data_IF_735996111609
#
_entry.id   IF_735996111609
#
_cell.length_a   1.000
_cell.length_b   1.000
_cell.length_c   1.000
_cell.angle_alpha   90.00
_cell.angle_beta   90.00
_cell.angle_gamma   90.00
#
_symmetry.space_group_name_H-M   'P 1'
#
loop_
_entity.id
_entity.type
_entity.pdbx_description
1 polymer ?
#
# COMPACT_ATOMS: atom_id res chain seq x y z
N UNK A 1 -5.67 4.95 23.81
CA UNK A 1 -6.32 3.26 23.32
C UNK A 1 -4.74 3.06 22.46
N UNK A 2 -4.94 1.05 22.24
CA UNK A 2 -3.93 0.49 22.07
C UNK A 2 -3.80 -0.28 20.97
N UNK A 3 -2.93 -0.61 19.91
CA UNK A 3 -3.54 -1.37 18.81
C UNK A 3 -4.07 -2.56 18.74
N UNK A 4 -4.54 -3.32 19.87
CA UNK A 4 -5.60 -4.41 19.77
C UNK A 4 -7.03 -3.90 19.55
N UNK A 5 -7.00 -2.66 20.40
CA UNK A 5 -8.56 -1.77 19.95
C UNK A 5 -8.40 -0.76 19.10
N UNK A 6 -7.88 -0.97 18.02
CA UNK A 6 -8.07 -0.19 17.09
C UNK A 6 -7.81 -1.02 15.57
N UNK A 7 -8.87 -0.88 14.69
CA UNK A 7 -9.66 -1.61 13.32
C UNK A 7 -8.39 -0.50 12.39
N UNK A 8 -7.19 -1.36 12.18
CA UNK A 8 -5.95 -1.04 11.34
C UNK A 8 -5.56 -1.91 9.98
N UNK A 9 -6.45 -1.89 9.11
CA UNK A 9 -6.43 -2.01 7.74
C UNK A 9 -5.19 -0.83 6.91
N UNK A 10 -4.25 -1.78 6.38
CA UNK A 10 -3.16 -0.58 5.49
C UNK A 10 -2.43 0.23 6.81
N UNK A 11 -1.67 0.10 7.90
CA UNK A 11 -1.44 1.34 8.60
C UNK A 11 -0.42 1.98 7.92
N UNK A 12 -0.36 3.03 8.24
CA UNK A 12 0.56 3.93 7.59
C UNK A 12 1.24 5.22 8.93
N UNK A 13 2.18 5.16 9.37
CA UNK A 13 3.19 5.81 10.01
C UNK A 13 3.99 7.10 9.74
N UNK A 14 4.12 8.35 10.11
CA UNK A 14 4.42 9.74 10.09
C UNK A 14 5.28 9.54 11.28
N UNK A 15 6.47 9.67 11.52
CA UNK A 15 7.32 10.09 12.16
C UNK A 15 7.25 11.71 12.36
N UNK A 16 6.65 12.70 12.99
CA UNK A 16 6.96 14.00 12.66
C UNK A 16 7.91 14.51 13.60
N UNK A 17 9.02 15.41 13.49
CA UNK A 17 10.05 15.55 13.76
C UNK A 17 9.96 16.69 15.26
N UNK A 18 8.98 17.68 14.17
CA UNK A 18 9.04 19.02 14.82
C UNK A 18 7.92 18.56 15.96
N UNK A 19 7.21 17.71 16.49
CA UNK A 19 5.98 17.41 17.28
C UNK A 19 6.33 16.90 18.26
N UNK A 20 7.20 15.71 17.40
CA UNK A 20 7.78 14.51 18.33
C UNK A 20 6.54 13.85 18.65
N UNK A 21 5.90 13.44 17.52
CA UNK A 21 4.50 12.98 17.82
C UNK A 21 4.24 11.50 16.14
N UNK A 22 4.40 10.60 16.45
CA UNK A 22 3.73 9.65 15.75
C UNK A 22 2.34 10.14 15.21
N UNK A 23 1.59 10.37 13.64
CA UNK A 23 0.60 10.26 13.22
C UNK A 23 0.66 8.60 12.53
N UNK A 24 -0.81 7.90 12.73
CA UNK A 24 -1.17 6.62 12.09
C UNK A 24 -2.47 6.69 11.40
N UNK A 25 -2.09 7.03 10.04
CA UNK A 25 -3.22 6.75 9.07
C UNK A 25 -3.59 5.39 8.65
N UNK A 26 -5.21 5.27 8.68
CA UNK A 26 -6.00 4.50 8.06
C UNK A 26 -7.31 4.93 7.61
N UNK A 27 -7.57 3.88 6.82
CA UNK A 27 -9.26 3.78 6.33
C UNK A 27 -9.84 4.59 7.51
N UNK A 28 -11.00 5.42 7.46
CA UNK A 28 -12.17 6.06 8.46
C UNK A 28 -13.20 4.67 8.66
N UNK A 29 -13.21 4.43 9.69
CA UNK A 29 -13.48 3.55 10.86
C UNK A 29 -14.75 4.52 11.37
N UNK A 30 -15.89 4.27 10.99
CA UNK A 30 -17.24 5.38 11.97
C UNK A 30 -17.44 5.05 13.30
N UNK A 31 -17.24 3.53 13.32
CA UNK A 31 -17.30 3.02 14.80
C UNK A 31 -16.08 3.61 15.57
N UNK A 32 -15.11 3.82 15.65
CA UNK A 32 -13.97 4.73 16.29
C UNK A 32 -14.04 6.36 16.25
N UNK A 33 -14.19 6.62 14.76
CA UNK A 33 -13.91 8.19 14.56
C UNK A 33 -15.25 9.06 15.05
N UNK A 34 -16.67 7.91 14.75
CA UNK A 34 -17.48 8.66 15.26
C UNK A 34 -18.29 9.54 13.91
N UNK A 35 -17.79 9.74 13.06
CA UNK A 35 -18.18 10.23 11.49
C UNK A 35 -18.13 9.42 10.24
N UNK A 36 -19.12 9.24 10.10
CA UNK A 36 -19.59 8.35 8.81
C UNK A 36 -19.08 8.96 7.13
N UNK A 37 -18.65 8.02 6.59
CA UNK A 37 -17.99 8.39 5.00
C UNK A 37 -16.81 7.81 4.94
N UNK A 38 -16.42 7.83 3.52
CA UNK A 38 -15.30 7.50 3.23
C UNK A 38 -14.19 8.41 3.35
N UNK A 39 -13.18 7.54 3.74
CA UNK A 39 -12.01 9.14 3.92
C UNK A 39 -11.07 8.25 4.76
N UNK A 40 -10.28 9.14 5.37
CA UNK A 40 -9.18 8.72 5.97
C UNK A 40 -8.98 9.30 7.81
N UNK A 41 -8.87 8.70 8.40
CA UNK A 41 -8.65 9.19 10.22
C UNK A 41 -7.16 8.74 10.49
N UNK A 42 -6.51 9.88 11.33
CA UNK A 42 -5.46 9.84 11.81
C UNK A 42 -5.17 9.78 13.54
N UNK A 43 -4.40 8.65 14.34
CA UNK A 43 -4.60 8.50 15.45
C UNK A 43 -3.21 9.22 16.04
N UNK A 44 -2.51 9.59 16.91
CA UNK A 44 -1.57 10.25 17.50
C UNK A 44 -0.92 9.44 18.49
N UNK A 45 0.36 9.33 18.94
CA UNK A 45 1.14 8.46 19.66
C UNK A 45 2.47 9.71 19.59
N UNK A 46 2.82 9.07 21.08
CA UNK A 46 4.33 9.83 21.47
C UNK A 46 5.36 8.72 21.75
N UNK A 47 4.84 7.23 21.32
CA UNK A 47 5.50 6.19 22.48
C UNK A 47 5.24 4.95 21.23
N UNK A 48 4.55 5.36 20.57
CA UNK A 48 3.88 4.03 19.24
C UNK A 48 2.76 3.02 20.36
N UNK A 49 2.82 2.95 21.72
CA UNK A 49 2.31 2.22 22.97
C UNK A 49 0.71 2.57 22.99
N UNK A 50 0.85 3.91 23.49
CA UNK A 50 -0.66 4.55 24.40
C UNK A 50 -0.80 5.99 22.41
N UNK A 51 -2.23 5.60 22.04
CA UNK A 51 -2.74 6.36 20.97
C UNK A 51 -3.93 6.43 21.39
N UNK A 52 -3.82 7.96 20.66
CA UNK A 52 -4.96 9.32 21.04
C UNK A 52 -6.26 8.88 20.34
N UNK A 53 -7.27 8.88 20.41
CA UNK A 53 -8.57 8.47 19.89
C UNK A 53 -8.62 9.61 18.56
N UNK A 54 -8.99 8.87 17.23
CA UNK A 54 -8.30 9.15 15.58
C UNK A 54 -9.22 10.17 15.68
N UNK A 55 -8.66 11.32 15.01
CA UNK A 55 -10.18 12.47 13.75
C UNK A 55 -10.00 11.77 12.84
N UNK A 56 -11.18 12.57 11.93
CA UNK A 56 -10.61 12.77 10.44
C UNK A 56 -10.54 13.26 9.71
N UNK A 57 -9.49 13.52 8.97
CA UNK A 57 -8.55 13.99 8.36
C UNK A 57 -9.54 14.52 6.99
N UNK A 58 -9.82 13.77 5.79
CA UNK A 58 -10.38 13.51 5.00
C UNK A 58 -11.42 13.01 4.68
N UNK A 59 -12.71 13.24 4.12
CA UNK A 59 -13.41 12.68 3.75
C UNK A 59 -13.81 13.16 2.14
N UNK A 60 -14.37 11.70 1.20
CA UNK A 60 -14.29 11.89 -0.40
C UNK A 60 -15.73 12.54 -0.22
N UNK A 61 -16.92 12.56 0.20
CA UNK A 61 -18.04 13.54 0.07
C UNK A 61 -17.98 15.49 0.43
N UNK A 62 -17.03 15.40 1.28
CA UNK A 62 -16.98 16.86 1.29
C UNK A 62 -15.81 17.24 0.08
N UNK A 63 -15.29 16.51 -0.85
CA UNK A 63 -14.77 17.28 -2.06
C UNK A 63 -15.91 17.86 -2.77
N UNK A 64 -15.72 18.77 -3.69
CA UNK A 64 -16.39 19.22 -4.60
C UNK A 64 -16.11 18.18 -6.13
N UNK A 65 -17.32 18.33 -6.49
CA UNK A 65 -17.12 17.43 -7.98
C UNK A 65 -16.45 16.24 -7.96
N UNK A 66 -16.50 15.19 -6.50
CA UNK A 66 -15.26 13.77 -6.46
C UNK A 66 -16.31 13.11 -7.56
N UNK A 67 -15.25 12.40 -7.77
CA UNK A 67 -15.27 11.31 -8.92
C UNK A 67 -15.29 9.93 -8.65
N UNK A 68 -14.85 9.80 -7.43
CA UNK A 68 -15.39 8.46 -6.45
C UNK A 68 -16.34 8.64 -5.69
N UNK A 69 -17.01 7.48 -5.03
CA UNK A 69 -17.86 7.77 -4.10
C UNK A 69 -17.77 6.65 -2.94
N UNK A 70 -16.21 5.91 -2.95
CA UNK A 70 -16.23 4.84 -2.16
C UNK A 70 -14.79 4.34 -2.27
N UNK A 71 -14.16 3.74 -1.66
CA UNK A 71 -12.63 3.46 -1.13
C UNK A 71 -12.34 3.92 0.34
N UNK A 72 -11.41 4.94 0.21
CA UNK A 72 -10.56 5.28 1.23
C UNK A 72 -9.42 4.21 1.93
N UNK A 73 -8.70 3.70 0.96
CA UNK A 73 -8.07 2.22 1.50
C UNK A 73 -6.45 2.73 1.47
N UNK A 74 -5.92 1.94 2.11
CA UNK A 74 -4.16 2.34 1.69
C UNK A 74 -3.72 3.84 1.86
N UNK A 75 -4.63 4.28 2.65
CA UNK A 75 -3.82 6.04 3.16
C UNK A 75 -2.35 6.29 3.87
N UNK A 76 -1.61 6.93 2.49
CA UNK A 76 -0.12 7.11 3.12
C UNK A 76 -0.30 8.73 3.17
N UNK A 77 0.53 9.29 4.30
CA UNK A 77 0.84 10.67 3.86
C UNK A 77 2.47 11.37 4.26
N UNK A 78 2.83 11.82 3.00
CA UNK A 78 4.02 12.27 2.81
C UNK A 78 4.58 13.85 2.79
N UNK A 79 5.47 13.94 3.95
CA UNK A 79 5.74 15.33 3.88
C UNK A 79 6.55 15.81 2.81
N UNK A 80 5.81 16.85 2.12
CA UNK A 80 7.12 17.53 0.64
C UNK A 80 6.79 18.97 0.77
N UNK A 81 7.83 19.35 0.93
CA UNK A 81 8.13 21.28 0.46
C UNK A 81 7.17 21.61 1.55
N UNK A 82 7.11 21.67 2.90
CA UNK A 82 6.83 21.77 4.47
C UNK A 82 5.19 21.94 3.96
N UNK A 83 5.01 20.55 2.90
CA UNK A 83 3.33 20.51 3.26
C UNK A 83 3.12 18.83 3.71
N UNK A 84 1.34 18.42 3.78
CA UNK A 84 1.39 16.91 3.61
C UNK A 84 0.73 16.31 2.47
N UNK A 85 0.98 15.76 1.98
CA UNK A 85 0.12 15.16 0.83
C UNK A 85 -0.25 13.65 1.41
N UNK A 86 -1.78 13.54 1.05
CA UNK A 86 -2.38 11.87 1.40
C UNK A 86 -2.64 11.92 0.07
N UNK A 87 -2.28 10.40 0.22
CA UNK A 87 -2.48 9.51 -0.98
C UNK A 87 -3.34 8.28 -0.52
N UNK A 88 -4.60 8.04 -1.15
CA UNK A 88 -5.40 7.11 -0.77
C UNK A 88 -6.02 6.87 -1.85
N UNK A 89 -6.43 5.48 -1.86
CA UNK A 89 -7.38 5.00 -3.00
C UNK A 89 -8.99 4.72 -2.71
N UNK A 90 -9.33 5.29 -3.81
CA UNK A 90 -10.64 5.38 -4.09
C UNK A 90 -11.16 4.83 -5.47
N UNK A 91 -12.35 4.34 -5.40
CA UNK A 91 -12.98 4.35 -6.47
C UNK A 91 -14.32 4.40 -6.79
N UNK A 92 -15.44 4.15 -8.36
CA UNK A 92 -16.76 4.28 -8.74
C UNK A 92 -16.98 3.17 -9.38
N UNK A 93 -17.91 2.10 -9.19
CA UNK A 93 -18.54 1.12 -9.52
C UNK A 93 -19.46 1.65 -10.95
N UNK A 94 -19.82 2.88 -10.70
CA UNK A 94 -20.54 3.50 -11.93
C UNK A 94 -19.55 4.15 -13.08
N UNK A 95 -18.57 3.77 -12.75
CA UNK A 95 -17.93 4.71 -13.98
C UNK A 95 -16.55 3.18 -14.22
N UNK A 96 -17.51 2.35 -15.20
CA UNK A 96 -17.03 1.20 -15.86
C UNK A 96 -15.74 1.45 -16.62
N UNK A 97 -14.83 0.33 -16.76
CA UNK A 97 -13.80 0.41 -17.50
C UNK A 97 -13.68 -0.38 -19.16
N UNK A 98 -13.43 -0.28 -20.26
CA UNK A 98 -13.25 -1.26 -21.05
C UNK A 98 -12.65 -2.55 -20.55
N UNK A 99 -13.58 -3.76 -20.51
CA UNK A 99 -13.18 -5.24 -20.15
C UNK A 99 -12.79 -5.81 -21.80
N UNK A 100 -11.51 -6.95 -21.18
CA UNK A 100 -10.85 -7.75 -22.56
C UNK A 100 -12.38 -8.82 -22.91
N UNK A 101 -12.64 -9.52 -24.05
CA UNK A 101 -13.02 -10.57 -23.88
C UNK A 101 -12.18 -11.40 -23.18
N UNK A 102 -12.94 -12.37 -22.83
CA UNK A 102 -13.50 -13.86 -22.60
C UNK A 102 -11.75 -14.44 -23.14
N UNK A 103 -11.17 -14.91 -22.70
CA UNK A 103 -9.52 -15.93 -22.91
C UNK A 103 -8.52 -14.64 -22.98
N UNK A 104 -8.57 -13.56 -23.23
CA UNK A 104 -7.57 -12.95 -24.03
C UNK A 104 -6.50 -13.13 -22.69
N UNK A 105 -6.36 -13.20 -21.35
CA UNK A 105 -5.39 -13.49 -20.65
C UNK A 105 -5.44 -15.13 -19.87
N UNK A 106 -6.11 -15.75 -20.51
CA UNK A 106 -6.37 -17.01 -19.77
C UNK A 106 -7.41 -17.41 -19.16
N UNK A 107 -8.24 -16.41 -18.54
CA UNK A 107 -9.45 -16.63 -18.01
C UNK A 107 -10.52 -16.79 -18.45
N UNK A 108 -11.48 -17.95 -18.65
CA UNK A 108 -12.85 -17.81 -19.37
C UNK A 108 -13.65 -17.17 -18.88
N UNK A 109 -13.66 -15.86 -18.33
CA UNK A 109 -14.58 -15.28 -18.10
C UNK A 109 -14.26 -13.82 -17.88
N UNK A 110 -15.20 -13.10 -18.17
CA UNK A 110 -14.64 -11.28 -17.96
C UNK A 110 -14.94 -11.14 -16.65
N UNK A 111 -13.71 -10.17 -16.24
CA UNK A 111 -13.37 -9.60 -14.66
C UNK A 111 -13.95 -8.07 -15.24
N UNK A 112 -15.07 -7.88 -14.25
CA UNK A 112 -15.30 -6.42 -14.15
C UNK A 112 -14.55 -5.20 -14.18
N UNK A 113 -13.86 -4.80 -14.78
CA UNK A 113 -13.11 -3.07 -14.40
C UNK A 113 -13.73 -1.55 -13.98
N UNK A 114 -13.68 -1.10 -13.16
CA UNK A 114 -14.28 0.48 -13.30
C UNK A 114 -13.25 1.24 -12.82
N UNK A 115 -13.28 2.33 -12.63
CA UNK A 115 -12.57 3.22 -12.24
C UNK A 115 -12.36 3.34 -10.70
N UNK A 116 -10.84 3.05 -10.66
CA UNK A 116 -9.78 2.54 -9.23
C UNK A 116 -8.93 3.34 -9.28
N UNK A 117 -8.34 4.32 -8.61
CA UNK A 117 -7.01 5.04 -8.07
C UNK A 117 -7.00 5.90 -6.98
N UNK A 118 -5.43 5.73 -6.81
CA UNK A 118 -5.12 6.65 -5.98
C UNK A 118 -5.24 8.47 -6.22
N UNK A 119 -5.94 8.92 -5.49
CA UNK A 119 -6.18 10.22 -5.75
C UNK A 119 -4.80 10.96 -4.66
N UNK A 120 -4.11 12.56 -5.31
CA UNK A 120 -3.21 13.03 -4.30
C UNK A 120 -4.23 14.49 -3.76
N UNK A 121 -3.91 14.45 -2.33
CA UNK A 121 -4.93 15.44 -1.30
C UNK A 121 -3.80 15.98 -0.61
N UNK A 122 -3.46 17.14 -0.55
CA UNK A 122 -2.62 18.14 0.25
C UNK A 122 -3.27 18.77 1.36
N UNK A 123 -2.29 19.05 2.49
CA UNK A 123 -3.02 20.19 4.00
C UNK A 123 -1.70 20.65 3.62
N UNK A 124 -1.99 21.95 4.80
CA UNK A 124 -0.55 22.43 5.44
C UNK A 124 0.08 21.84 6.78
N UNK A 125 -1.50 20.32 7.44
CA UNK A 125 -1.45 20.18 8.65
C UNK A 125 -0.92 18.35 8.27
N UNK A 126 -0.43 17.64 9.03
CA UNK A 126 -0.74 16.55 9.19
C UNK A 126 -1.93 15.86 9.99
N UNK A 127 -2.68 17.01 10.29
CA UNK A 127 -3.77 16.82 11.24
C UNK A 127 -5.66 17.18 9.65
N UNK A 128 -4.74 17.60 8.77
CA UNK A 128 -6.09 17.77 7.71
C UNK A 128 -6.30 19.59 8.21
N UNK A 129 -7.85 19.64 7.24
CA UNK A 129 -8.04 18.89 6.31
C UNK A 129 -7.52 18.69 5.09
N UNK A 130 -7.38 17.68 4.58
CA UNK A 130 -6.84 17.26 3.17
C UNK A 130 -7.98 17.77 2.28
N UNK A 131 -7.24 18.49 1.24
CA UNK A 131 -8.39 18.74 0.66
C UNK A 131 -7.14 18.09 -1.47
N UNK A 132 -8.56 17.51 -2.10
CA UNK A 132 -8.00 16.64 -3.09
C UNK A 132 -7.36 17.50 -4.19
N UNK A 133 -6.60 17.23 -4.79
CA UNK A 133 -5.68 18.07 -5.89
C UNK A 133 -6.29 18.09 -7.31
N UNK A 134 -6.88 17.35 -7.95
CA UNK A 134 -7.92 16.85 -9.23
C UNK A 134 -9.32 15.87 -8.78
N UNK A 135 -10.12 16.40 -8.59
CA UNK A 135 -11.65 16.11 -7.89
C UNK A 135 -11.84 15.17 -9.16
N UNK A 136 -11.88 15.66 -10.49
CA UNK A 136 -12.27 14.74 -11.86
C UNK A 136 -11.49 13.33 -12.06
N UNK A 137 -10.97 12.88 -11.34
CA UNK A 137 -9.56 11.27 -11.60
C UNK A 137 -8.89 11.27 -10.36
N UNK A 138 -8.42 9.80 -10.75
CA UNK A 138 -7.70 9.52 -10.26
C UNK A 138 -6.09 10.15 -10.60
N UNK A 139 -4.92 9.96 -9.76
CA UNK A 139 -3.89 10.21 -10.33
C UNK A 139 -2.90 9.67 -11.29
N UNK A 140 -2.95 8.14 -10.96
CA UNK A 140 -2.58 7.62 -12.28
C UNK A 140 -3.55 7.46 -12.93
N UNK A 141 -3.26 7.18 -14.61
CA UNK A 141 -4.64 7.64 -15.80
C UNK A 141 -5.58 6.58 -15.65
N UNK A 142 -6.59 7.41 -15.68
CA UNK A 142 -7.73 7.18 -15.29
C UNK A 142 -8.62 6.15 -15.91
N UNK A 143 -7.56 4.92 -17.09
CA UNK A 143 -8.33 4.19 -17.75
C UNK A 143 -7.42 2.49 -17.40
N UNK A 144 -6.47 2.66 -16.08
CA UNK A 144 -6.29 1.87 -15.47
C UNK A 144 -6.79 2.23 -14.12
N UNK A 145 -6.97 0.58 -14.41
CA UNK A 145 -7.75 -0.09 -12.72
C UNK A 145 -6.40 0.04 -11.39
N UNK A 146 -6.32 0.74 -10.31
CA UNK A 146 -4.96 0.51 -9.40
C UNK A 146 -5.13 1.39 -8.22
N UNK A 147 -4.53 0.54 -7.57
CA UNK A 147 -4.35 0.73 -5.76
C UNK A 147 -2.77 1.02 -5.25
N UNK A 148 -2.99 1.50 -4.01
CA UNK A 148 -1.88 1.77 -3.24
C UNK A 148 -1.18 2.49 -3.51
N UNK A 149 -1.33 3.41 -4.46
CA UNK A 149 -0.19 4.48 -4.88
C UNK A 149 0.94 4.75 -3.72
N UNK A 150 2.04 4.86 -3.68
CA UNK A 150 3.02 5.28 -2.80
C UNK A 150 3.85 6.67 -3.31
N UNK A 151 4.62 6.71 -2.24
CA UNK A 151 5.25 8.55 -2.90
C UNK A 151 6.49 7.77 -3.07
N UNK A 152 7.47 7.84 -4.06
CA UNK A 152 9.50 7.58 -4.49
C UNK A 152 9.61 9.16 -4.67
N UNK A 153 10.87 9.23 -4.42
CA UNK A 153 11.91 10.70 -4.40
C UNK A 153 12.98 9.96 -4.90
N UNK A 154 13.61 10.21 -6.18
CA UNK A 154 14.55 9.25 -6.80
C UNK A 154 15.90 10.38 -6.16
N UNK A 155 17.24 10.04 -6.65
CA UNK A 155 18.27 11.13 -5.85
C UNK A 155 18.29 12.17 -6.84
N UNK A 156 17.55 12.45 -8.11
CA UNK A 156 17.99 13.79 -9.01
C UNK A 156 16.79 14.93 -8.47
N UNK A 157 16.05 14.14 -7.26
CA UNK A 157 14.73 14.98 -6.65
C UNK A 157 13.48 14.85 -7.32
N UNK A 158 13.04 13.47 -8.71
CA UNK A 158 11.94 13.68 -9.33
C UNK A 158 11.28 13.15 -8.27
N UNK A 159 9.95 13.57 -8.03
CA UNK A 159 9.31 12.26 -7.19
C UNK A 159 8.33 11.30 -8.57
N UNK A 160 7.90 10.40 -7.74
CA UNK A 160 7.06 9.00 -8.32
C UNK A 160 6.27 8.92 -7.76
N UNK A 161 5.05 8.30 -8.86
CA UNK A 161 3.85 7.29 -7.66
C UNK A 161 4.40 6.11 -8.23
N UNK A 162 4.79 5.21 -7.31
CA UNK A 162 4.13 3.24 -7.79
C UNK A 162 3.24 3.18 -6.92
N UNK A 163 2.70 2.39 -7.71
CA UNK A 163 1.43 1.81 -7.11
C UNK A 163 0.99 0.30 -8.11
N UNK A 164 -0.08 -0.38 -7.47
CA UNK A 164 -0.19 -1.88 -8.28
C UNK A 164 -1.44 -1.50 -9.34
N UNK A 165 -1.31 -1.92 -10.21
CA UNK A 165 -1.64 -2.06 -11.39
C UNK A 165 -2.97 -3.66 -11.07
N UNK A 166 -4.41 -3.52 -10.21
CA UNK A 166 -4.93 -4.38 -9.86
C UNK A 166 -5.38 -5.89 -11.14
N UNK A 167 -5.19 -6.56 -10.42
CA UNK A 167 -5.22 -8.05 -10.73
C UNK A 167 -6.26 -8.44 -11.80
N UNK A 168 -7.91 -7.52 -11.36
CA UNK A 168 -8.85 -7.34 -12.00
C UNK A 168 -8.55 -6.82 -13.72
N UNK A 169 -7.90 -6.52 -13.78
CA UNK A 169 -7.86 -5.69 -14.62
C UNK A 169 -6.39 -6.54 -15.87
N UNK A 170 -5.28 -7.02 -14.87
CA UNK A 170 -4.17 -7.84 -15.30
C UNK A 170 -3.94 -9.21 -15.42
N UNK A 171 -4.68 -9.77 -14.15
CA UNK A 171 -4.68 -10.54 -14.00
C UNK A 171 -3.75 -11.35 -13.10
N UNK A 172 -2.60 -10.97 -13.88
CA UNK A 172 -1.01 -10.93 -13.19
C UNK A 172 -0.62 -9.80 -12.67
N UNK A 173 -0.96 -9.37 -11.53
CA UNK A 173 -1.00 -7.59 -10.86
C UNK A 173 0.34 -7.55 -11.26
N UNK A 174 0.60 -6.15 -11.40
CA UNK A 174 1.93 -5.51 -11.83
C UNK A 174 2.29 -4.44 -10.74
N UNK A 175 3.34 -4.20 -10.14
CA UNK A 175 3.64 -3.01 -10.07
C UNK A 175 4.43 -1.61 -11.23
N UNK A 176 4.21 -0.38 -11.09
CA UNK A 176 4.36 0.42 -11.96
C UNK A 176 4.35 1.47 -11.34
N UNK A 177 5.24 2.27 -11.84
CA UNK A 177 5.66 3.83 -11.74
C UNK A 177 5.56 5.01 -12.42
N UNK A 178 4.68 6.38 -12.12
CA UNK A 178 4.91 7.26 -13.20
C UNK A 178 5.31 8.36 -12.40
N UNK A 179 6.07 9.41 -13.48
CA UNK A 179 6.81 10.88 -12.43
C UNK A 179 5.51 11.43 -11.87
N UNK A 180 5.83 12.07 -11.02
CA UNK A 180 4.66 13.46 -10.45
C UNK A 180 5.29 14.84 -10.90
N UNK A 181 5.36 15.76 -11.04
CA UNK A 181 5.26 16.97 -11.14
C UNK A 181 6.16 17.37 -9.81
N UNK A 182 7.01 18.20 -9.59
CA UNK A 182 7.54 18.93 -8.36
C UNK A 182 6.84 18.60 -7.21
N UNK A 183 5.71 19.51 -7.74
CA UNK A 183 4.36 20.24 -6.93
C UNK A 183 3.29 18.99 -6.36
N UNK A 184 3.50 18.07 -6.99
CA UNK A 184 2.98 16.57 -7.22
C UNK A 184 0.93 16.77 -7.67
N UNK A 185 1.19 17.89 -8.48
CA UNK A 185 -0.35 18.40 -8.78
C UNK A 185 -0.55 17.28 -9.99
N UNK A 186 0.05 17.16 -10.99
CA UNK A 186 -0.25 16.12 -12.10
C UNK A 186 1.07 14.94 -12.47
N UNK A 187 0.95 13.98 -13.33
CA UNK A 187 1.72 13.12 -13.69
C UNK A 187 2.43 13.58 -15.05
N UNK A 188 3.51 13.13 -15.22
CA UNK A 188 4.45 13.20 -16.00
C UNK A 188 4.33 12.06 -17.25
N UNK A 189 4.10 12.04 -18.69
CA UNK A 189 4.33 11.25 -19.39
C UNK A 189 3.69 9.86 -19.08
N UNK A 190 4.43 8.61 -19.42
CA UNK A 190 3.46 7.46 -19.37
C UNK A 190 4.26 6.49 -17.78
N UNK A 191 3.32 5.38 -17.71
CA UNK A 191 3.85 4.53 -16.40
C UNK A 191 4.79 4.06 -17.48
N UNK A 192 5.63 3.46 -16.56
CA UNK A 192 7.07 3.10 -16.40
C UNK A 192 6.48 1.03 -15.76
N UNK A 193 6.82 0.11 -16.96
CA UNK A 193 6.66 -1.42 -15.85
C UNK A 193 7.72 -1.44 -14.63
N UNK A 194 7.86 -2.06 -13.80
CA UNK A 194 8.58 -2.27 -13.04
C UNK A 194 8.61 -3.92 -12.69
N UNK A 195 7.49 -4.62 -12.35
CA UNK A 195 7.67 -6.31 -12.24
C UNK A 195 6.09 -6.38 -12.18
N UNK A 196 5.86 -8.13 -12.31
CA UNK A 196 4.56 -8.40 -11.82
C UNK A 196 4.80 -9.66 -10.90
N UNK A 197 3.64 -9.97 -10.12
CA UNK A 197 3.75 -10.68 -8.86
C UNK A 197 3.86 -12.20 -9.30
N UNK A 198 3.88 -12.72 -10.48
CA UNK A 198 4.07 -13.68 -11.18
C UNK A 198 6.01 -14.16 -11.01
N UNK A 199 6.97 -12.89 -10.98
CA UNK A 199 8.37 -13.01 -10.95
C UNK A 199 8.76 -13.47 -9.86
N UNK A 200 7.86 -13.12 -8.70
CA UNK A 200 8.14 -13.70 -7.77
C UNK A 200 8.08 -15.43 -7.52
N UNK A 201 8.78 -16.33 -7.62
CA UNK A 201 9.32 -17.76 -8.24
C UNK A 201 9.03 -18.43 -7.10
N UNK A 202 8.96 -18.20 -6.03
CA UNK A 202 8.73 -18.84 -4.87
C UNK A 202 6.81 -19.00 -4.76
N UNK A 203 6.16 -18.32 -4.92
CA UNK A 203 4.85 -18.34 -4.89
C UNK A 203 4.54 -19.56 -6.01
N UNK A 204 5.02 -20.27 -6.56
CA UNK A 204 5.13 -21.55 -7.47
C UNK A 204 5.27 -22.93 -7.30
N UNK A 205 6.64 -22.29 -5.94
CA UNK A 205 7.12 -23.19 -5.34
C UNK A 205 6.75 -24.27 -4.92
N UNK A 206 5.35 -24.32 -3.57
CA UNK A 206 4.49 -25.50 -2.93
C UNK A 206 3.13 -25.39 -3.40
N UNK A 207 3.35 -25.42 -4.70
CA UNK A 207 1.49 -25.60 -5.29
C UNK A 207 1.32 -27.01 -4.73
N UNK A 208 0.12 -27.06 -3.92
CA UNK A 208 -0.58 -28.48 -3.63
C UNK A 208 -1.12 -29.06 -5.14
N UNK A 209 -0.64 -30.54 -5.16
CA UNK A 209 -1.12 -31.84 -5.78
C UNK A 209 -1.05 -31.38 -7.44
N UNK A 210 0.60 -30.87 -7.98
CA UNK A 210 0.70 -30.47 -8.96
C UNK A 210 -0.36 -30.36 -10.30
N UNK A 211 -1.42 -29.23 -9.69
CA UNK A 211 -2.17 -28.94 -10.24
C UNK A 211 -1.85 -27.78 -11.71
N UNK A 212 -1.12 -27.72 -12.61
CA UNK A 212 -0.85 -26.70 -13.71
C UNK A 212 -1.48 -25.95 -13.63
N UNK A 213 -3.14 -25.58 -13.69
CA UNK A 213 -4.00 -25.00 -14.30
C UNK A 213 -4.61 -23.83 -13.41
N UNK A 214 -3.95 -23.43 -11.98
CA UNK A 214 -4.57 -22.33 -11.36
C UNK A 214 -3.52 -21.38 -10.74
N UNK A 215 -2.80 -20.87 -11.70
CA UNK A 215 -1.34 -19.91 -11.57
C UNK A 215 -1.83 -18.28 -11.39
N UNK A 216 -2.84 -18.34 -12.10
CA UNK A 216 -3.47 -16.74 -12.12
C UNK A 216 -4.89 -17.22 -11.22
N UNK A 217 -5.54 -15.77 -10.42
CA UNK A 217 -4.60 -14.46 -10.29
C UNK A 217 -3.46 -14.47 -10.27
N UNK A 218 -2.97 -13.38 -9.42
CA UNK A 218 -1.62 -12.88 -9.16
C UNK A 218 -1.76 -11.71 -8.50
N UNK A 219 -1.87 -11.38 -7.09
CA UNK A 219 -1.67 -10.16 -6.17
C UNK A 219 -0.77 -9.06 -6.54
N UNK A 220 -0.94 -7.71 -6.13
CA UNK A 220 0.44 -6.95 -6.21
C UNK A 220 -0.72 -6.11 -5.12
N UNK A 221 -0.38 -5.83 -3.59
CA UNK A 221 -0.53 -4.71 -3.17
C UNK A 221 0.63 -3.81 -2.56
N UNK A 222 0.12 -2.93 -1.59
CA UNK A 222 1.25 -2.35 -0.69
C UNK A 222 2.54 -2.03 -0.90
N UNK A 223 2.53 -1.08 -2.22
CA UNK A 223 4.45 -0.59 -2.68
C UNK A 223 4.74 -0.04 -1.40
N UNK A 224 6.05 0.25 -0.88
CA UNK A 224 6.74 1.28 -0.27
C UNK A 224 7.95 0.96 -0.66
N UNK A 225 8.77 2.42 -0.89
CA UNK A 225 10.10 2.41 -1.55
C UNK A 225 10.80 2.91 -0.07
N UNK A 226 12.03 2.11 0.03
CA UNK A 226 13.36 2.35 0.69
C UNK A 226 13.96 2.33 0.49
N UNK A 227 15.64 3.12 0.88
CA UNK A 227 16.89 3.43 0.43
C UNK A 227 17.15 2.64 1.19
N UNK A 228 18.31 1.83 0.95
CA UNK A 228 19.21 1.16 1.89
C UNK A 228 20.62 1.84 1.99
N UNK A 229 21.34 1.39 3.03
CA UNK A 229 22.56 2.12 3.24
C UNK A 229 23.63 1.50 2.46
N UNK A 230 23.55 0.74 1.04
CA UNK A 230 24.75 1.05 0.53
C UNK A 230 24.37 0.76 -1.04
N UNK A 231 23.01 1.79 -1.22
CA UNK A 231 22.38 2.64 -1.90
C UNK A 231 21.36 1.89 -3.31
N UNK A 232 21.09 0.61 -2.99
CA UNK A 232 19.83 -0.45 -3.50
C UNK A 232 18.54 0.17 -3.05
N UNK A 233 17.66 0.56 -4.18
CA UNK A 233 15.99 0.57 -3.78
C UNK A 233 15.28 -1.11 -3.21
N UNK A 234 15.06 -0.67 -2.14
CA UNK A 234 13.97 -1.95 -1.85
C UNK A 234 12.33 -1.22 -2.22
N UNK A 235 11.62 -2.27 -2.44
CA UNK A 235 9.98 -2.12 -2.45
C UNK A 235 9.69 -3.08 -1.94
N UNK A 236 8.93 -2.73 -0.44
CA UNK A 236 8.37 -3.20 0.14
C UNK A 236 6.78 -3.65 -0.78
N UNK A 237 6.60 -4.88 -0.94
CA UNK A 237 4.64 -5.23 -1.14
C UNK A 237 4.26 -6.35 -0.91
N UNK A 238 2.90 -7.21 -0.91
CA UNK A 238 2.10 -8.10 -0.63
C UNK A 238 1.63 -8.60 -1.59
N UNK A 239 1.27 -9.58 -1.09
CA UNK A 239 0.44 -10.88 -2.22
C UNK A 239 0.20 -12.12 -1.66
N UNK A 240 -0.50 -13.04 -1.63
CA UNK A 240 -1.06 -14.36 -0.98
C UNK A 240 -0.41 -15.56 -1.69
N UNK A 241 0.25 -16.59 -0.90
CA UNK A 241 0.45 -17.62 -1.20
C UNK A 241 -0.23 -18.41 -1.56
N UNK A 242 0.78 -19.74 -2.19
CA UNK A 242 -0.11 -20.23 -3.62
C UNK A 242 0.13 -21.72 -2.83
N UNK A 243 -0.10 -21.80 -1.63
CA UNK A 243 0.03 -23.03 -1.10
C UNK A 243 -0.90 -24.22 -0.32
N UNK A 244 -2.05 -23.31 -0.53
CA UNK A 244 -3.41 -24.57 0.15
C UNK A 244 -4.03 -24.64 -0.62
N UNK A 245 -4.70 -25.53 -1.01
CA UNK A 245 -6.12 -25.80 -1.71
C UNK A 245 -7.61 -25.34 -0.88
N UNK A 246 -8.72 -24.77 -1.03
CA UNK A 246 -9.84 -24.21 -0.95
C UNK A 246 -10.51 -25.15 -0.83
N UNK A 247 -11.72 -25.58 -0.44
CA UNK A 247 -12.87 -26.21 -0.50
C UNK A 247 -13.10 -26.23 -1.63
N UNK A 248 -13.48 -25.15 -2.67
CA UNK A 248 -13.96 -25.00 -3.70
C UNK A 248 -12.72 -25.99 -4.41
N UNK A 249 -11.75 -25.87 -4.53
CA UNK A 249 -10.61 -26.33 -5.50
C UNK A 249 -10.23 -24.90 -5.54
N UNK A 250 -10.18 -24.18 -5.73
CA UNK A 250 -8.98 -22.62 -5.48
C UNK A 250 -8.15 -22.56 -5.06
N UNK A 251 -6.57 -22.56 -5.58
CA UNK A 251 -5.33 -22.40 -5.17
C UNK A 251 -4.78 -21.19 -4.37
N UNK A 252 -4.75 -21.12 -3.15
CA UNK A 252 -4.46 -19.82 -2.05
C UNK A 252 -3.80 -20.18 -1.21
N UNK A 253 -3.50 -19.22 -0.35
CA UNK A 253 -2.39 -19.22 1.51
C UNK A 253 -2.99 -17.90 1.63
N UNK A 254 -2.13 -17.81 3.01
CA UNK A 254 -2.06 -16.40 3.49
C UNK A 254 -0.94 -15.25 2.95
N UNK A 255 -2.00 -14.38 3.05
CA UNK A 255 -1.32 -12.62 2.94
C UNK A 255 0.06 -12.86 3.57
N UNK A 256 0.90 -11.94 2.58
CA UNK A 256 2.36 -12.18 3.12
C UNK A 256 2.65 -10.43 2.90
N UNK A 257 3.93 -10.21 3.77
CA UNK A 257 4.55 -9.10 3.39
C UNK A 257 6.16 -9.49 2.90
N UNK A 258 5.94 -9.27 1.77
CA UNK A 258 7.56 -9.08 1.10
C UNK A 258 8.26 -8.39 0.48
N UNK A 259 9.19 -8.21 -0.09
CA UNK A 259 9.97 -6.95 -0.60
C UNK A 259 10.74 -7.75 -1.95
N UNK A 260 11.23 -6.51 -2.81
CA UNK A 260 12.27 -6.64 -4.06
C UNK A 260 12.82 -5.90 -4.13
N UNK A 261 14.21 -6.15 -4.36
CA UNK A 261 15.17 -4.85 -4.51
C UNK A 261 15.64 -4.93 -5.77
N UNK A 262 15.80 -3.28 -6.29
CA UNK A 262 16.24 -2.95 -7.53
C UNK A 262 17.71 -2.94 -7.15
N UNK A 263 18.43 -3.70 -8.39
CA UNK A 263 19.90 -3.98 -8.58
C UNK A 263 20.45 -3.27 -9.00
N UNK A 264 20.24 -1.86 -9.70
CA UNK A 264 20.45 -1.06 -10.20
C UNK A 264 20.45 0.30 -9.48
N UNK A 265 19.56 0.07 -7.88
CA UNK A 265 19.31 1.66 -7.33
C UNK A 265 18.46 2.20 -7.50
N UNK A 266 17.82 2.05 -8.94
CA UNK A 266 16.54 2.93 -9.51
C UNK A 266 15.95 2.71 -9.62
N UNK A 267 14.44 3.26 -9.81
CA UNK A 267 12.80 2.54 -10.08
C UNK A 267 13.15 2.00 -11.08
N UNK A 268 13.44 1.72 -12.17
CA UNK A 268 13.36 0.96 -13.36
C UNK A 268 13.97 -0.34 -13.34
N UNK A 269 14.47 -1.11 -11.99
CA UNK A 269 15.34 -2.31 -11.84
C UNK A 269 16.35 -2.56 -12.16
N UNK A 270 16.43 -3.96 -13.11
CA UNK A 270 16.10 -4.75 -12.42
C UNK A 270 15.17 -4.87 -10.71
N UNK A 271 14.41 -5.48 -10.85
CA UNK A 271 13.80 -5.83 -9.60
C UNK A 271 13.92 -7.43 -9.34
N UNK A 272 14.96 -7.94 -8.62
CA UNK A 272 15.22 -9.35 -7.93
C UNK A 272 13.94 -9.92 -6.67
N UNK A 273 13.05 -10.61 -6.78
CA UNK A 273 12.46 -11.01 -5.50
C UNK A 273 13.28 -11.32 -4.42
N UNK A 274 12.37 -11.28 -3.74
CA UNK A 274 13.03 -11.71 -2.00
C UNK A 274 11.54 -12.94 -1.79
N UNK A 275 11.39 -14.04 -0.76
CA UNK A 275 11.42 -14.49 -0.10
C UNK A 275 10.00 -14.10 0.92
N UNK A 276 9.31 -14.17 1.14
CA UNK A 276 8.43 -13.93 2.34
C UNK A 276 9.02 -13.52 3.66
N UNK A 277 9.25 -11.88 3.84
CA UNK A 277 9.42 -11.53 5.81
C UNK A 277 8.60 -12.02 6.31
N UNK A 278 7.17 -11.58 6.13
CA UNK A 278 6.02 -11.65 7.52
C UNK A 278 5.48 -12.83 6.88
N UNK A 279 4.88 -13.75 7.26
CA UNK A 279 3.58 -14.63 7.20
C UNK A 279 2.50 -14.24 7.89
N UNK A 280 1.71 -15.54 8.51
CA UNK A 280 0.82 -15.70 9.06
C UNK A 280 -1.11 -14.51 8.69
N UNK A 281 -1.15 -14.69 7.85
CA UNK A 281 -1.51 -13.69 7.06
C UNK A 281 -1.73 -12.00 7.03
N UNK A 282 -0.56 -11.63 7.27
CA UNK A 282 -0.14 -9.89 6.72
C UNK A 282 0.68 -9.43 6.39
N UNK A 283 0.48 -8.08 5.94
CA UNK A 283 0.84 -7.25 5.03
C UNK A 283 0.50 -5.88 5.17
N UNK A 284 0.43 -5.55 3.84
CA UNK A 284 0.81 -4.19 3.37
C UNK A 284 1.14 -3.37 4.52
N UNK A 285 2.61 -3.85 4.49
CA UNK A 285 3.58 -3.01 5.96
C UNK A 285 4.79 -1.78 4.92
N UNK A 286 4.57 -1.06 5.99
CA UNK A 286 5.27 0.26 5.44
C UNK A 286 6.48 0.34 6.60
N UNK A 287 7.86 0.37 6.46
CA UNK A 287 8.96 0.76 7.31
C UNK A 287 8.62 2.48 7.57
N UNK A 288 9.11 2.61 8.95
CA UNK A 288 9.45 4.03 9.18
C UNK A 288 10.80 4.03 10.49
N UNK A 289 11.13 5.39 10.86
CA UNK A 289 12.12 5.28 11.84
C UNK A 289 11.67 5.64 13.04
N UNK A 290 12.01 5.30 14.18
CA UNK A 290 11.57 5.65 15.38
C UNK A 290 12.15 7.40 15.49
N UNK A 291 11.92 7.84 16.45
CA UNK A 291 12.33 8.82 16.83
C UNK A 291 13.69 8.95 17.60
N UNK A 292 14.14 7.87 17.87
CA UNK A 292 15.45 7.21 18.71
C UNK A 292 16.60 6.81 17.29
N UNK A 293 15.93 6.54 16.51
CA UNK A 293 16.78 6.03 15.26
C UNK A 293 16.44 4.55 14.35
N UNK A 294 15.49 3.86 15.60
CA UNK A 294 15.49 2.27 15.10
C UNK A 294 14.74 2.43 14.16
N UNK A 295 14.90 1.24 13.02
CA UNK A 295 14.18 1.06 12.07
C UNK A 295 13.07 -0.14 12.16
N UNK A 296 11.64 0.48 12.06
CA UNK A 296 10.79 -0.53 12.37
C UNK A 296 9.55 -0.52 11.38
N UNK A 297 8.89 -1.75 11.29
CA UNK A 297 7.88 -1.99 10.05
C UNK A 297 6.17 -1.53 11.52
N UNK A 298 5.59 -1.25 10.46
CA UNK A 298 4.34 -1.33 11.07
C UNK A 298 3.41 -2.12 9.52
N UNK A 299 2.40 -3.00 9.70
CA UNK A 299 1.74 -3.97 8.86
C UNK A 299 0.26 -4.39 10.27
N UNK A 300 -0.49 -4.90 8.76
CA UNK A 300 -1.93 -5.29 9.03
C UNK A 300 -1.85 -6.71 9.82
N UNK A 301 -2.28 -7.38 10.67
CA UNK A 301 -2.60 -9.06 11.10
C UNK A 301 -3.85 -9.35 11.59
N UNK A 302 -4.63 -10.61 11.49
CA UNK A 302 -4.64 -10.76 10.12
C UNK A 302 -5.36 -9.80 8.91
N UNK A 303 -5.51 -10.49 7.95
CA UNK A 303 -6.22 -9.28 6.47
C UNK A 303 -7.78 -9.10 7.07
N UNK A 304 -8.55 -10.38 7.31
CA UNK A 304 -9.62 -9.93 8.41
C UNK A 304 -10.04 -9.31 9.56
N UNK A 305 -10.38 -8.35 10.06
CA UNK A 305 -10.28 -7.67 11.98
C UNK A 305 -9.21 -7.33 11.71
N UNK A 306 -8.01 -6.88 10.83
CA UNK A 306 -7.06 -6.39 11.35
C UNK A 306 -6.53 -5.29 12.46
N UNK A 307 -5.53 -5.55 12.77
CA UNK A 307 -4.68 -4.98 13.97
C UNK A 307 -3.40 -4.69 13.26
N UNK A 308 -3.18 -3.57 13.46
CA UNK A 308 -1.10 -3.26 13.57
C UNK A 308 -0.95 -4.10 14.22
N UNK A 309 0.36 -4.84 13.50
CA UNK A 309 1.72 -5.50 14.11
C UNK A 309 3.02 -4.61 13.90
N UNK A 310 3.74 -4.46 14.44
CA UNK A 310 5.09 -3.82 14.96
C UNK A 310 6.47 -4.73 15.04
N UNK A 311 6.99 -4.39 14.12
CA UNK A 311 8.62 -5.39 14.11
C UNK A 311 9.42 -3.84 14.01
N UNK A 312 10.32 -4.93 14.72
CA UNK A 312 11.77 -4.09 14.71
C UNK A 312 12.47 -4.55 13.55
N UNK A 313 12.88 -3.60 13.00
CA UNK A 313 13.81 -4.37 11.51
C UNK A 313 14.84 -3.70 11.40
N UNK A 314 15.75 -4.58 10.72
CA UNK A 314 17.65 -4.42 10.07
C UNK A 314 17.47 -4.29 8.55
N UNK A 315 18.48 -3.34 7.93
CA UNK A 315 19.11 -3.55 6.46
C UNK A 315 20.35 -3.96 7.10
N UNK A 316 20.64 -5.11 6.47
CA UNK A 316 21.99 -5.41 6.19
C UNK A 316 22.57 -5.52 4.71
N UNK A 317 22.93 -4.56 3.66
CA UNK A 317 22.92 -4.26 3.00
C UNK A 317 22.39 -4.09 2.03
N UNK A 318 21.27 -5.29 0.80
CA UNK A 318 20.22 -4.82 0.20
C UNK A 318 19.34 -5.74 1.15
N UNK A 319 19.63 -6.36 2.10
CA UNK A 319 18.38 -7.69 2.64
C UNK A 319 17.89 -6.75 4.45
N UNK A 320 16.66 -6.83 3.59
CA UNK A 320 15.75 -6.71 4.60
C UNK A 320 15.59 -7.94 5.64
N UNK A 321 16.00 -7.42 7.14
CA UNK A 321 15.04 -8.90 8.44
C UNK A 321 14.55 -7.75 9.37
N UNK A 322 13.43 -9.07 9.54
CA UNK A 322 12.88 -9.12 11.06
C UNK A 322 13.95 -9.35 12.24
N UNK A 323 14.07 -8.40 13.12
CA UNK A 323 15.01 -8.83 14.40
C UNK A 323 13.59 -9.37 15.16
N UNK A 324 12.65 -8.79 15.41
CA UNK A 324 11.65 -9.40 16.45
C UNK A 324 10.50 -8.57 16.43
N UNK A 325 9.72 -9.07 16.71
CA UNK A 325 8.01 -8.39 16.88
C UNK A 325 7.56 -8.01 18.18
N UNK A 326 7.65 -6.38 18.42
CA UNK A 326 7.46 -5.95 19.36
C UNK A 326 6.38 -5.29 20.33
N UNK A 327 5.95 -6.82 20.59
CA UNK A 327 4.90 -7.40 21.42
C UNK A 327 4.40 -6.54 23.01
N UNK A 328 5.52 -6.06 23.44
CA UNK A 328 5.36 -4.48 24.09
C UNK A 328 5.06 -3.56 23.65
N UNK A 329 4.60 -3.29 22.51
CA UNK A 329 4.20 -2.01 21.90
C UNK A 329 2.60 -2.50 21.57
N UNK A 330 3.20 -3.38 20.43
CA UNK A 330 1.92 -3.85 19.71
C UNK A 330 0.27 -4.35 20.41
N UNK A 331 0.86 -5.18 21.15
CA UNK A 331 -0.18 -6.30 21.97
C UNK A 331 -0.62 -7.23 21.27
N UNK A 332 -1.68 -8.61 22.09
CA UNK A 332 -2.16 -9.59 21.56
C UNK A 332 -1.26 -10.53 20.64
N UNK A 333 -1.79 -11.11 20.27
CA UNK A 333 -1.11 -11.99 19.52
C UNK A 333 -1.81 -12.48 18.03
#
# INVERSE_FOLDING_TARGET
MRLPDMPLHDPFVVADEKTRTYYLYTSNDPSVSGVDGTGTMVYRSHDLRDWTRPVVVFLAAEQKEMWATDGGWAPEVHEWDGRYYLFTTLHNQDRPLPVPPPNRWGTPFQIPAYMRGTITAVSSSPLGPFTVVDPARPTPPANLMTLDGTLHVDPAGQPWMVYAHEWLQTIDGTMEAIRLAPDLSRTIGDPVFLFKASDASWLTEEIPGGLPNQLPPYITDGPQLHRTPDGSLLMLWSTYEKNVVGADGNISGGYVQTYAVSESGTITGPWRQHRPLVRDDSGHGMLFHTFDGRLMMVLHRPFENARGKLYEMEIVGDELRVLRRRADLDGGG
#
